data_IF_587992707487
#
_entry.id   IF_587992707487
#
_cell.length_a   1.000
_cell.length_b   1.000
_cell.length_c   1.000
_cell.angle_alpha   90.00
_cell.angle_beta   90.00
_cell.angle_gamma   90.00
#
_symmetry.space_group_name_H-M   'P 1'
#
loop_
_entity.id
_entity.type
_entity.pdbx_description
1 polymer ?
#
# COMPACT_ATOMS: atom_id res chain seq x y z
N UNK A 1 -8.50 16.87 4.56
CA UNK A 1 -7.10 15.82 4.54
C UNK A 1 -6.62 16.45 3.29
N UNK A 2 -5.77 17.14 3.53
CA UNK A 2 -4.96 17.89 2.27
C UNK A 2 -3.85 16.91 1.81
N UNK A 3 -3.19 15.99 1.00
CA UNK A 3 -2.50 15.36 0.58
C UNK A 3 -0.96 15.81 0.74
N UNK A 4 -0.60 17.30 0.94
CA UNK A 4 0.31 17.82 1.13
C UNK A 4 0.87 17.69 2.98
N UNK A 5 -0.13 17.38 3.79
CA UNK A 5 0.33 17.47 5.12
C UNK A 5 0.68 15.71 5.42
N UNK A 6 -0.13 15.11 4.50
CA UNK A 6 0.31 13.53 4.51
C UNK A 6 1.43 13.47 3.92
N UNK A 7 2.51 14.09 2.84
CA UNK A 7 3.80 13.74 2.49
C UNK A 7 4.60 14.38 3.41
N UNK A 8 4.36 15.78 3.82
CA UNK A 8 5.44 16.27 5.14
C UNK A 8 5.47 15.44 6.05
N UNK A 9 4.60 15.13 6.30
CA UNK A 9 4.25 13.48 7.86
C UNK A 9 5.20 12.72 6.98
N UNK A 10 4.98 11.92 6.12
CA UNK A 10 5.96 10.61 5.62
C UNK A 10 7.50 11.08 5.24
N UNK A 11 7.62 12.20 4.75
CA UNK A 11 9.09 12.44 4.84
C UNK A 11 9.75 12.87 6.18
N UNK A 12 8.98 13.46 7.26
CA UNK A 12 9.48 13.38 8.34
C UNK A 12 9.50 12.23 9.21
N UNK A 13 8.49 10.88 9.18
CA UNK A 13 9.01 10.10 9.88
C UNK A 13 10.33 8.81 8.62
N UNK A 14 10.26 9.52 7.08
CA UNK A 14 11.42 8.69 6.86
C UNK A 14 12.81 9.39 7.28
N UNK A 15 13.22 10.26 7.11
CA UNK A 15 14.08 11.00 8.05
C UNK A 15 14.49 10.73 9.22
N UNK A 16 13.26 10.85 10.15
CA UNK A 16 13.48 10.12 11.53
C UNK A 16 14.05 8.69 11.53
N UNK A 17 13.48 7.85 10.84
CA UNK A 17 13.85 6.39 10.38
C UNK A 17 15.37 6.25 10.13
N UNK A 18 16.03 7.51 8.95
CA UNK A 18 17.05 7.97 8.81
C UNK A 18 18.27 8.33 9.59
N UNK A 19 17.63 9.33 10.23
CA UNK A 19 18.44 9.32 11.22
C UNK A 19 18.49 8.56 12.95
N UNK A 20 17.33 7.74 12.77
CA UNK A 20 17.31 6.98 14.37
C UNK A 20 18.53 5.96 14.70
N UNK A 21 19.34 5.88 13.93
CA UNK A 21 20.69 5.32 14.16
C UNK A 21 21.74 6.05 14.58
N UNK A 22 21.65 7.24 14.00
CA UNK A 22 22.52 8.85 14.36
C UNK A 22 22.28 9.63 16.01
N UNK A 23 21.08 9.46 16.24
CA UNK A 23 20.30 9.42 17.43
C UNK A 23 20.98 8.55 18.26
N UNK A 24 21.48 9.39 19.11
CA UNK A 24 21.85 8.54 20.52
C UNK A 24 21.00 7.62 21.34
N UNK A 25 21.03 6.42 21.07
CA UNK A 25 19.77 5.60 21.82
C UNK A 25 20.29 5.59 22.93
N UNK A 26 21.40 5.95 23.65
CA UNK A 26 21.87 6.67 25.03
C UNK A 26 20.64 7.31 25.52
N UNK A 27 19.90 7.82 24.97
CA UNK A 27 19.15 8.88 25.56
C UNK A 27 17.30 8.92 25.17
N UNK A 28 17.36 7.80 24.56
CA UNK A 28 15.76 7.41 24.61
C UNK A 28 15.40 5.55 25.46
N UNK A 29 14.49 5.80 25.96
CA UNK A 29 14.31 4.37 26.42
C UNK A 29 13.85 3.27 25.48
N UNK A 30 14.74 1.61 25.98
CA UNK A 30 14.40 0.78 24.52
C UNK A 30 12.51 0.85 23.66
N UNK A 31 11.87 1.31 24.57
CA UNK A 31 10.44 1.11 24.32
C UNK A 31 10.12 2.35 23.59
N UNK A 32 10.92 3.15 23.47
CA UNK A 32 10.49 4.39 22.95
C UNK A 32 11.26 4.10 21.48
N UNK A 33 12.41 3.65 21.14
CA UNK A 33 12.98 3.00 20.08
C UNK A 33 12.52 1.60 19.32
N UNK A 34 11.75 1.07 20.17
CA UNK A 34 10.59 -0.31 19.54
C UNK A 34 9.54 0.44 18.91
N UNK A 35 8.81 1.65 19.94
CA UNK A 35 7.95 1.87 18.85
C UNK A 35 7.98 2.77 17.54
N UNK A 36 9.34 3.68 17.58
CA UNK A 36 9.79 4.45 16.57
C UNK A 36 9.78 3.70 15.31
N UNK A 37 10.51 2.23 15.68
CA UNK A 37 10.96 1.02 14.10
C UNK A 37 9.43 0.98 13.99
N UNK A 38 8.62 0.28 14.84
CA UNK A 38 7.29 -0.07 14.45
C UNK A 38 6.10 1.38 13.20
N UNK A 39 6.86 2.21 13.75
CA UNK A 39 5.98 3.39 13.21
C UNK A 39 6.80 3.37 11.75
N UNK A 40 7.96 3.54 11.94
CA UNK A 40 8.59 3.22 10.51
C UNK A 40 8.06 2.37 9.59
N UNK A 41 8.21 0.94 9.74
CA UNK A 41 7.43 -0.25 9.28
C UNK A 41 6.26 0.12 8.75
N UNK A 42 5.59 0.46 9.81
CA UNK A 42 4.15 0.75 9.30
C UNK A 42 4.24 1.79 7.93
N UNK A 43 4.73 2.40 8.26
CA UNK A 43 4.67 3.82 7.12
C UNK A 43 5.01 3.20 5.76
N UNK A 44 6.33 2.31 5.75
CA UNK A 44 7.00 1.72 4.84
C UNK A 44 5.63 0.80 4.34
N UNK A 45 5.71 -0.15 4.65
CA UNK A 45 4.28 -1.09 3.96
C UNK A 45 2.98 -0.27 3.78
N UNK A 46 3.16 0.98 4.08
CA UNK A 46 1.76 1.56 4.06
C UNK A 46 2.13 2.35 2.41
N UNK A 47 3.30 2.69 1.97
CA UNK A 47 4.16 3.68 1.12
C UNK A 47 4.26 2.41 -0.20
N UNK A 48 4.35 1.30 0.23
CA UNK A 48 4.56 -0.19 -0.53
C UNK A 48 2.84 -0.49 -1.22
N UNK A 49 1.91 0.02 -0.30
CA UNK A 49 0.61 -0.52 -0.82
C UNK A 49 0.10 0.41 -1.60
N UNK A 50 0.47 2.09 -1.23
CA UNK A 50 0.11 3.17 -1.92
C UNK A 50 0.65 3.18 -3.82
N UNK A 51 2.30 2.75 -3.73
CA UNK A 51 2.79 2.90 -5.12
C UNK A 51 2.24 1.46 -5.64
N UNK A 52 2.00 0.26 -5.56
CA UNK A 52 1.21 -0.99 -5.49
C UNK A 52 -0.33 -0.18 -6.43
N UNK A 53 -0.95 0.05 -5.60
CA UNK A 53 -2.44 0.96 -6.26
C UNK A 53 -1.78 1.68 -7.44
N UNK A 54 -1.25 2.21 -7.78
CA UNK A 54 -0.26 3.38 -8.07
C UNK A 54 -0.46 2.59 -9.14
N UNK A 55 0.73 1.83 -9.52
CA UNK A 55 1.19 0.50 -10.48
C UNK A 55 -0.06 -0.04 -11.43
N UNK A 56 -1.26 -0.91 -10.64
CA UNK A 56 -2.34 -0.80 -10.61
C UNK A 56 -3.36 -0.23 -11.79
N UNK A 57 -3.26 0.51 -10.84
CA UNK A 57 -4.33 1.99 -11.52
C UNK A 57 -3.91 2.63 -13.27
N UNK A 58 -2.20 3.13 -13.18
CA UNK A 58 -1.47 3.03 -14.47
C UNK A 58 -2.06 1.89 -16.07
N UNK A 59 -1.63 0.49 -14.79
CA UNK A 59 -1.66 -0.31 -16.19
C UNK A 59 -3.27 -0.46 -16.58
N UNK A 60 -4.38 -0.70 -15.54
CA UNK A 60 -6.02 -0.51 -16.01
C UNK A 60 -6.05 0.24 -16.66
N UNK A 61 -5.60 1.70 -16.67
CA UNK A 61 -5.75 2.83 -16.96
C UNK A 61 -5.20 2.67 -18.91
N UNK A 62 -3.93 2.18 -18.89
CA UNK A 62 -3.51 1.89 -20.02
C UNK A 62 -3.96 0.98 -20.68
N UNK A 63 -4.79 -0.03 -20.28
CA UNK A 63 -5.95 -0.76 -21.31
C UNK A 63 -7.06 -0.22 -22.02
N UNK A 64 -6.41 -0.34 -22.98
CA UNK A 64 -7.87 -0.02 -24.40
C UNK A 64 -9.06 -0.81 -24.56
N UNK A 65 -9.09 -2.32 -23.79
CA UNK A 65 -10.39 -2.75 -23.72
C UNK A 65 -11.23 -2.13 -23.63
N UNK A 66 -12.66 -2.35 -24.51
CA UNK A 66 -14.06 -1.38 -23.98
C UNK A 66 -14.55 -2.00 -22.42
N UNK A 67 -14.76 -0.97 -21.87
CA UNK A 67 -15.90 -1.49 -20.60
C UNK A 67 -16.67 -2.41 -20.41
N UNK A 68 -16.87 -3.35 -19.52
CA UNK A 68 -17.51 -4.40 -18.79
C UNK A 68 -19.45 -3.93 -18.83
N UNK A 69 -20.63 -3.73 -19.12
CA UNK A 69 -21.27 -4.10 -17.66
C UNK A 69 -21.42 -4.56 -16.71
N UNK A 70 -22.19 -4.29 -15.80
CA UNK A 70 -22.11 -4.87 -14.35
C UNK A 70 -22.61 -6.84 -14.48
N UNK A 71 -23.94 -6.49 -15.54
CA UNK A 71 -24.28 -7.94 -15.57
C UNK A 71 -23.46 -8.95 -16.12
N UNK A 72 -22.66 -8.07 -17.62
CA UNK A 72 -21.77 -9.29 -18.33
C UNK A 72 -20.70 -9.35 -17.36
N UNK A 73 -19.82 -8.52 -16.69
CA UNK A 73 -18.89 -9.25 -15.20
C UNK A 73 -19.55 -10.15 -14.44
N UNK A 74 -20.94 -10.43 -13.76
CA UNK A 74 -21.34 -11.26 -13.24
C UNK A 74 -21.55 -12.35 -13.78
N UNK A 75 -21.86 -12.61 -15.47
CA UNK A 75 -22.90 -13.53 -15.79
C UNK A 75 -21.10 -14.11 -16.42
N UNK A 76 -20.24 -13.97 -16.50
CA UNK A 76 -18.58 -14.53 -16.73
C UNK A 76 -17.71 -14.95 -15.62
N UNK A 77 -18.15 -14.47 -14.56
CA UNK A 77 -17.72 -14.72 -13.16
C UNK A 77 -18.66 -16.15 -12.56
N UNK A 78 -19.45 -16.11 -12.94
CA UNK A 78 -20.58 -16.82 -12.30
C UNK A 78 -20.41 -18.72 -13.27
N UNK A 79 -20.15 -18.31 -14.57
CA UNK A 79 -19.76 -19.35 -15.68
C UNK A 79 -18.04 -19.59 -15.19
N UNK A 80 -17.09 -18.96 -15.22
CA UNK A 80 -15.96 -19.19 -14.72
C UNK A 80 -15.91 -20.02 -13.03
N UNK A 81 -16.90 -19.85 -12.39
CA UNK A 81 -16.76 -20.44 -11.42
C UNK A 81 -17.58 -22.07 -11.42
N UNK A 82 -18.84 -21.88 -12.61
CA UNK A 82 -19.07 -23.35 -12.65
C UNK A 82 -17.92 -24.14 -13.27
N UNK A 83 -17.35 -23.60 -14.52
CA UNK A 83 -15.74 -23.98 -14.89
C UNK A 83 -15.04 -24.72 -13.54
N UNK A 84 -14.95 -23.60 -13.02
CA UNK A 84 -13.80 -24.20 -12.37
C UNK A 84 -14.49 -25.52 -11.13
N UNK A 85 -15.96 -25.31 -10.63
CA UNK A 85 -16.65 -26.54 -9.93
C UNK A 85 -16.33 -27.90 -10.50
N UNK A 86 -16.92 -28.00 -12.03
CA UNK A 86 -16.47 -28.73 -12.99
C UNK A 86 -15.79 -30.20 -12.74
N UNK A 87 -14.22 -29.12 -12.97
CA UNK A 87 -12.87 -29.00 -12.85
C UNK A 87 -12.05 -30.12 -11.73
N UNK A 88 -13.26 -29.88 -10.40
CA UNK A 88 -13.35 -30.84 -9.53
C UNK A 88 -13.93 -32.07 -9.17
#
# INVERSE_FOLDING_TARGET
MNTSTHYENAHFLRELAELLPSISLQKYKPEQVQLLQRLADEELERARHDEWVREKVATARADTRPGMTTEQVRSMLNRRYEELRDAV
#
